data_IF_327429603532
#
_entry.id   IF_327429603532
#
_cell.length_a   1.000
_cell.length_b   1.000
_cell.length_c   1.000
_cell.angle_alpha   90.00
_cell.angle_beta   90.00
_cell.angle_gamma   90.00
#
_symmetry.space_group_name_H-M   'P 1'
#
loop_
_entity.id
_entity.type
_entity.pdbx_description
1 polymer ?
#
# COMPACT_ATOMS: atom_id res chain seq x y z
N UNK A 1 26.63 3.89 49.91
CA UNK A 1 27.50 4.36 48.55
C UNK A 1 26.62 3.44 47.23
N UNK A 2 27.10 2.46 47.87
CA UNK A 2 27.09 1.49 46.66
C UNK A 2 25.66 0.75 46.74
N UNK A 3 25.23 1.10 47.23
CA UNK A 3 23.71 0.20 47.30
C UNK A 3 23.17 1.43 46.58
N UNK A 4 22.92 3.05 46.30
CA UNK A 4 22.72 4.09 45.56
C UNK A 4 22.84 4.15 44.75
N UNK A 5 24.08 3.74 44.14
CA UNK A 5 24.76 3.50 42.82
C UNK A 5 23.79 2.49 41.78
N UNK A 6 23.45 1.52 42.11
CA UNK A 6 22.74 0.14 41.77
C UNK A 6 21.51 0.57 41.61
N UNK A 7 20.43 1.47 42.79
CA UNK A 7 19.42 1.87 42.52
C UNK A 7 19.40 2.64 41.38
N UNK A 8 20.06 3.66 40.92
CA UNK A 8 20.27 4.51 39.82
C UNK A 8 20.18 4.54 38.62
N UNK A 9 20.95 3.10 38.46
CA UNK A 9 20.96 2.20 37.68
C UNK A 9 20.03 1.64 37.07
N UNK A 10 18.90 1.17 37.69
CA UNK A 10 17.79 0.69 37.63
C UNK A 10 16.64 1.63 37.37
N UNK A 11 16.61 3.08 37.10
CA UNK A 11 15.97 3.85 37.15
C UNK A 11 16.32 4.42 35.47
N UNK A 12 17.18 4.19 34.89
CA UNK A 12 17.72 4.44 33.00
C UNK A 12 17.29 2.89 32.34
N UNK A 13 16.51 2.09 33.03
CA UNK A 13 16.76 1.14 31.92
C UNK A 13 14.91 0.93 31.21
N UNK A 14 13.82 1.85 31.78
CA UNK A 14 12.59 2.31 30.97
C UNK A 14 13.30 3.08 29.77
N UNK A 15 13.74 2.59 28.62
CA UNK A 15 13.62 3.00 27.22
C UNK A 15 12.39 2.53 26.70
N UNK A 16 11.37 3.32 26.71
CA UNK A 16 9.92 3.13 26.24
C UNK A 16 10.12 2.37 24.62
N UNK A 17 10.62 1.01 24.39
CA UNK A 17 10.55 0.91 22.79
C UNK A 17 9.09 1.40 22.20
N UNK A 18 9.04 2.54 21.30
CA UNK A 18 8.02 2.79 21.04
C UNK A 18 8.07 1.48 19.76
N UNK A 19 7.33 0.79 19.18
CA UNK A 19 6.43 0.37 18.16
C UNK A 19 7.18 1.55 17.04
N UNK A 20 7.49 1.62 15.63
CA UNK A 20 7.43 2.10 14.99
C UNK A 20 6.26 1.78 13.88
N UNK A 21 5.64 2.81 13.30
CA UNK A 21 4.79 3.11 12.03
C UNK A 21 5.46 1.82 11.12
N UNK A 22 5.42 0.71 10.67
CA UNK A 22 5.70 0.56 9.56
C UNK A 22 4.84 -0.45 8.41
N UNK A 23 4.70 -0.78 7.07
CA UNK A 23 4.43 -1.79 6.04
C UNK A 23 5.48 -3.20 6.75
N UNK A 24 4.40 -4.07 7.49
CA UNK A 24 5.01 -5.51 7.54
C UNK A 24 5.52 -6.32 6.80
N UNK A 25 4.24 -6.10 5.88
CA UNK A 25 4.18 -7.16 4.24
C UNK A 25 3.41 -6.47 3.38
N UNK A 26 4.11 -6.86 1.91
CA UNK A 26 3.23 -6.28 0.96
C UNK A 26 3.12 -7.56 0.26
N UNK A 27 1.97 -8.09 -0.63
CA UNK A 27 1.59 -9.13 -1.49
C UNK A 27 1.03 -8.60 -2.60
N UNK A 28 1.83 -8.81 -3.61
CA UNK A 28 0.75 -8.22 -4.81
C UNK A 28 0.60 -9.56 -6.02
N UNK A 29 -0.70 -9.96 -5.93
CA UNK A 29 -1.01 -11.23 -7.27
C UNK A 29 -1.56 -9.91 -7.84
N UNK A 30 -0.60 -11.07 -9.59
CA UNK A 30 -1.81 -10.49 -10.88
C UNK A 30 -1.88 -11.04 -11.54
N UNK A 31 -3.59 -11.38 -12.37
CA UNK A 31 -3.48 -12.28 -12.92
C UNK A 31 -4.02 -11.66 -14.73
N UNK A 32 -3.62 -12.18 -15.30
CA UNK A 32 -3.38 -11.83 -16.67
C UNK A 32 -4.87 -12.13 -17.10
N UNK A 33 -5.49 -11.16 -17.79
CA UNK A 33 -6.99 -11.61 -18.80
C UNK A 33 -6.53 -12.17 -20.00
N UNK A 34 -7.10 -12.76 -20.66
CA UNK A 34 -7.49 -13.25 -22.27
C UNK A 34 -7.37 -11.68 -23.03
N UNK A 35 -8.27 -10.62 -22.65
CA UNK A 35 -8.43 -9.63 -23.31
C UNK A 35 -7.14 -8.38 -22.86
N UNK A 36 -6.16 -9.25 -22.43
CA UNK A 36 -4.85 -7.94 -21.49
C UNK A 36 -5.45 -7.16 -20.74
N UNK A 37 -6.56 -7.48 -20.21
CA UNK A 37 -6.65 -6.67 -18.69
C UNK A 37 -6.18 -7.32 -17.49
N UNK A 38 -5.51 -6.94 -16.35
CA UNK A 38 -5.01 -7.25 -15.27
C UNK A 38 -5.72 -6.64 -14.16
N UNK A 39 -6.60 -8.13 -13.38
CA UNK A 39 -6.53 -8.01 -12.16
C UNK A 39 -5.89 -8.19 -11.13
N UNK A 40 -5.66 -7.42 -10.54
CA UNK A 40 -4.63 -7.31 -9.48
C UNK A 40 -5.04 -7.25 -7.81
N UNK A 41 -4.33 -7.88 -6.81
CA UNK A 41 -5.17 -8.27 -5.59
C UNK A 41 -3.72 -7.81 -4.61
N UNK A 42 -3.33 -6.75 -4.11
CA UNK A 42 -2.55 -6.11 -3.66
C UNK A 42 -3.01 -6.12 -1.81
N UNK A 43 -2.06 -6.91 -0.84
CA UNK A 43 -2.57 -7.27 0.47
C UNK A 43 -1.33 -6.79 1.20
N UNK A 44 -1.48 -5.25 2.40
CA UNK A 44 -0.37 -4.48 2.83
C UNK A 44 -1.01 -4.89 4.12
N UNK A 45 0.50 -5.40 5.00
CA UNK A 45 0.07 -5.34 6.75
C UNK A 45 0.81 -4.27 6.75
N UNK A 46 0.14 -3.68 7.60
CA UNK A 46 1.02 -2.35 8.74
C UNK A 46 0.45 -2.69 10.12
N UNK A 47 2.01 -2.10 10.78
CA UNK A 47 1.83 -1.56 12.29
C UNK A 47 1.31 -0.23 12.17
N UNK A 48 -0.25 0.36 12.60
CA UNK A 48 -0.51 1.54 13.06
C UNK A 48 -0.35 1.94 14.44
N UNK A 49 0.31 3.37 14.72
CA UNK A 49 0.38 3.61 16.19
C UNK A 49 -0.19 4.85 16.28
N UNK A 50 -0.90 5.61 15.36
CA UNK A 50 -2.04 6.81 15.67
C UNK A 50 -1.40 7.66 15.09
N UNK A 51 0.13 7.77 14.46
CA UNK A 51 0.69 8.53 14.38
C UNK A 51 0.72 9.26 12.55
N UNK A 52 1.22 8.59 11.83
CA UNK A 52 1.02 8.97 10.30
C UNK A 52 -0.54 7.65 9.87
N UNK A 53 -0.24 6.64 10.31
CA UNK A 53 -1.42 5.46 9.77
C UNK A 53 -2.57 6.20 10.72
N UNK A 54 -3.57 6.72 10.47
CA UNK A 54 -4.73 7.53 11.78
C UNK A 54 -6.16 6.79 11.22
N UNK A 55 -6.12 6.69 9.80
CA UNK A 55 -7.77 6.94 9.63
C UNK A 55 -7.54 5.84 8.54
N UNK A 56 -6.26 5.28 7.91
CA UNK A 56 -6.27 4.38 7.04
C UNK A 56 -4.57 4.61 6.21
N UNK A 57 -5.05 3.54 4.90
CA UNK A 57 -3.23 4.18 4.13
C UNK A 57 -3.85 4.34 2.98
N UNK A 58 -2.96 4.67 2.12
CA UNK A 58 -3.35 5.73 0.95
C UNK A 58 -2.21 4.71 -0.19
N UNK A 59 -2.44 4.44 -1.36
CA UNK A 59 -1.74 3.78 -2.69
C UNK A 59 -1.63 4.39 -3.86
N UNK A 60 -0.64 5.26 -4.29
CA UNK A 60 -0.79 5.99 -5.24
C UNK A 60 -0.29 4.42 -6.44
N UNK A 61 -1.21 4.54 -7.40
CA UNK A 61 -1.23 4.40 -8.87
C UNK A 61 -1.12 4.99 -9.86
N UNK A 62 0.29 5.32 -10.50
CA UNK A 62 0.74 5.56 -11.80
C UNK A 62 0.09 4.88 -13.08
N UNK A 63 -0.63 6.13 -13.60
CA UNK A 63 -1.48 5.99 -15.09
C UNK A 63 -1.24 6.41 -15.85
N UNK A 64 -0.09 7.06 -15.95
CA UNK A 64 0.75 7.71 -16.98
C UNK A 64 2.52 7.81 -17.22
N UNK A 65 2.55 7.17 -18.11
CA UNK A 65 3.82 6.88 -18.16
C UNK A 65 4.39 7.33 -19.96
N UNK A 66 5.65 7.03 -20.07
CA UNK A 66 6.82 6.75 -21.28
C UNK A 66 7.07 5.63 -21.48
N UNK A 67 7.05 5.64 -22.60
CA UNK A 67 7.35 3.74 -23.08
C UNK A 67 9.10 4.21 -23.46
N UNK A 68 9.53 3.13 -23.49
CA UNK A 68 11.28 2.93 -24.61
C UNK A 68 10.99 4.00 -25.63
N UNK A 69 10.31 4.36 -26.36
CA UNK A 69 10.27 4.73 -27.75
C UNK A 69 9.91 6.41 -27.42
N UNK A 70 9.72 6.80 -25.89
CA UNK A 70 9.04 7.96 -25.59
C UNK A 70 7.62 8.72 -25.74
N UNK A 71 7.08 7.28 -26.21
CA UNK A 71 5.53 7.71 -26.28
C UNK A 71 4.70 7.95 -25.16
N UNK A 72 3.70 8.89 -24.97
CA UNK A 72 2.57 9.04 -23.67
C UNK A 72 2.24 7.66 -23.79
N UNK A 73 2.20 7.00 -22.72
CA UNK A 73 0.75 6.12 -22.46
C UNK A 73 0.04 6.32 -21.08
N UNK A 74 -1.28 5.98 -21.38
CA UNK A 74 -2.29 6.14 -20.77
C UNK A 74 -3.08 4.44 -20.62
N UNK A 75 -2.63 4.30 -19.14
CA UNK A 75 -3.07 3.04 -18.56
C UNK A 75 -4.92 2.99 -18.09
N UNK A 76 -5.64 2.26 -18.23
CA UNK A 76 -7.06 2.46 -17.46
C UNK A 76 -6.79 1.96 -16.16
N UNK A 77 -7.41 2.09 -15.11
CA UNK A 77 -7.20 2.16 -13.76
C UNK A 77 -9.10 1.83 -12.83
N UNK A 78 -9.12 0.82 -12.46
CA UNK A 78 -10.85 1.10 -11.77
C UNK A 78 -10.70 -0.17 -10.63
N UNK A 79 -11.10 0.57 -9.77
CA UNK A 79 -11.37 0.39 -8.09
C UNK A 79 -12.39 -0.72 -8.22
N UNK A 80 -12.10 -2.00 -7.37
CA UNK A 80 -13.20 -3.30 -7.56
C UNK A 80 -13.73 -3.18 -5.85
N UNK A 81 -12.84 -3.25 -4.74
CA UNK A 81 -13.13 -3.39 -3.12
C UNK A 81 -11.92 -2.82 -2.72
N UNK A 82 -12.01 -2.60 -1.71
CA UNK A 82 -11.33 -2.46 -0.48
C UNK A 82 -11.69 -3.48 0.93
N UNK A 83 -10.41 -4.33 1.29
CA UNK A 83 -11.03 -4.90 2.69
C UNK A 83 -9.68 -4.29 3.61
N UNK A 84 -10.44 -3.99 4.98
CA UNK A 84 -9.39 -4.50 6.35
C UNK A 84 -10.06 -5.70 7.11
N UNK A 85 -8.90 -6.23 7.61
CA UNK A 85 -8.89 -7.53 8.11
C UNK A 85 -10.02 -8.17 7.37
N UNK A 86 -10.34 -8.48 6.25
CA UNK A 86 -11.44 -8.92 5.69
C UNK A 86 -12.61 -8.77 5.45
N UNK A 87 -13.12 -7.52 6.18
CA UNK A 87 -14.63 -6.90 6.18
C UNK A 87 -14.62 -5.36 5.02
N UNK A 88 -15.63 -5.22 4.23
CA UNK A 88 -15.38 -4.22 3.54
C UNK A 88 -14.85 -2.65 4.07
N UNK A 89 -14.28 -1.90 3.60
CA UNK A 89 -13.67 -0.75 4.18
C UNK A 89 -13.82 0.71 3.29
N UNK A 90 -14.51 1.74 3.82
CA UNK A 90 -14.43 2.86 2.54
C UNK A 90 -13.60 3.22 2.16
N UNK A 91 -13.64 3.76 1.20
CA UNK A 91 -12.67 4.28 0.20
C UNK A 91 -12.73 5.16 -0.74
N UNK A 92 -12.08 6.14 -1.35
CA UNK A 92 -11.93 6.83 -1.85
C UNK A 92 -11.21 7.09 -3.29
N UNK A 93 -10.88 7.63 -4.30
CA UNK A 93 -9.62 8.02 -5.13
C UNK A 93 -9.70 9.21 -5.23
N UNK A 94 -8.11 9.81 -5.44
CA UNK A 94 -8.06 11.23 -5.74
C UNK A 94 -7.47 11.12 -7.17
N UNK A 95 -7.26 11.77 -7.93
CA UNK A 95 -6.52 12.10 -9.06
C UNK A 95 -5.22 12.72 -8.72
N UNK A 96 -3.72 12.37 -9.22
CA UNK A 96 -2.43 13.23 -9.32
C UNK A 96 -2.32 13.71 -10.43
N UNK A 97 -1.04 13.97 -10.54
CA UNK A 97 -0.82 14.36 -11.93
C UNK A 97 -0.45 13.34 -12.17
N UNK A 98 0.15 12.45 -11.77
CA UNK A 98 0.81 11.38 -12.47
C UNK A 98 -0.12 9.47 -12.30
N UNK A 99 -1.56 9.88 -11.86
CA UNK A 99 -1.90 8.74 -11.76
C UNK A 99 -3.05 9.22 -10.93
N UNK A 100 -3.73 7.93 -10.02
CA UNK A 100 -4.51 8.12 -8.84
C UNK A 100 -3.90 7.64 -7.66
N UNK A 101 -4.47 8.15 -6.65
CA UNK A 101 -4.47 7.62 -5.30
C UNK A 101 -5.53 7.31 -4.59
N UNK A 102 -5.52 6.12 -4.16
CA UNK A 102 -6.85 5.13 -3.53
C UNK A 102 -6.24 5.80 -1.97
N UNK A 103 -7.65 6.28 -1.25
CA UNK A 103 -7.25 6.22 0.29
C UNK A 103 -7.83 5.21 0.76
N UNK A 104 -7.45 4.49 2.13
CA UNK A 104 -8.25 3.48 2.45
C UNK A 104 -8.80 4.48 3.89
N UNK A 105 -10.58 3.91 4.13
CA UNK A 105 -11.09 4.61 5.38
C UNK A 105 -12.12 5.91 5.02
N UNK A 106 -12.27 6.15 6.26
CA UNK A 106 -13.23 7.16 6.55
C UNK A 106 -12.70 8.70 7.16
N UNK A 107 -13.55 9.69 7.99
CA UNK A 107 -13.07 10.38 8.84
C UNK A 107 -13.28 9.60 10.36
N UNK A 108 -13.37 8.08 10.37
CA UNK A 108 -13.20 7.38 11.81
C UNK A 108 -11.68 7.45 11.97
N UNK A 109 -11.27 7.39 13.50
CA UNK A 109 -9.68 7.02 13.40
C UNK A 109 -9.47 5.61 13.30
N UNK A 110 -8.63 4.55 13.20
CA UNK A 110 -8.37 3.40 13.29
C UNK A 110 -7.92 3.21 15.06
N UNK A 111 -8.44 1.90 15.40
CA UNK A 111 -8.27 2.08 16.70
C UNK A 111 -6.54 1.35 17.24
N UNK A 112 -5.82 1.94 17.40
CA UNK A 112 -4.13 2.39 17.41
C UNK A 112 -3.69 2.29 18.91
N UNK A 113 -2.69 1.62 19.10
CA UNK A 113 -1.71 0.83 18.50
C UNK A 113 -2.15 -0.86 17.83
N UNK A 114 -2.69 -0.78 16.37
CA UNK A 114 -2.81 -2.18 16.27
C UNK A 114 -2.49 -2.48 14.66
N UNK A 115 -1.95 -3.65 14.14
CA UNK A 115 -1.89 -4.23 13.16
C UNK A 115 -2.90 -4.40 12.23
N UNK A 116 -3.29 -3.94 11.31
CA UNK A 116 -4.54 -4.04 10.41
C UNK A 116 -3.69 -4.96 9.16
N UNK A 117 -4.72 -5.30 8.41
CA UNK A 117 -4.21 -6.23 6.79
C UNK A 117 -4.90 -5.55 5.87
N UNK A 118 -4.69 -4.36 4.88
CA UNK A 118 -5.39 -4.13 3.80
C UNK A 118 -5.62 -4.78 2.55
N UNK A 119 -6.69 -4.72 1.90
CA UNK A 119 -6.77 -5.45 0.64
C UNK A 119 -7.30 -4.72 -0.31
N UNK A 120 -6.91 -4.87 -1.63
CA UNK A 120 -6.99 -3.56 -2.14
C UNK A 120 -7.37 -4.35 -3.80
N UNK A 121 -8.24 -4.68 -4.51
CA UNK A 121 -8.25 -4.59 -5.85
C UNK A 121 -8.83 -4.25 -6.45
N UNK A 122 -8.26 -4.21 -8.05
CA UNK A 122 -8.06 -3.52 -8.95
C UNK A 122 -7.78 -3.90 -9.92
N UNK A 123 -8.76 -3.54 -11.48
CA UNK A 123 -8.18 -3.83 -12.65
C UNK A 123 -7.60 -2.43 -13.24
N UNK A 124 -6.49 -3.08 -14.24
CA UNK A 124 -6.06 -1.84 -14.73
C UNK A 124 -5.73 -3.08 -16.31
N UNK A 125 -5.51 -1.64 -17.07
CA UNK A 125 -5.58 -2.07 -18.69
C UNK A 125 -4.27 -1.61 -19.47
N UNK A 126 -3.48 -2.11 -20.54
CA UNK A 126 -2.55 -1.43 -21.06
C UNK A 126 -0.95 -1.77 -20.78
N UNK A 127 -0.76 -2.59 -19.52
CA UNK A 127 0.09 -3.10 -19.02
C UNK A 127 1.41 -3.82 -19.66
N UNK A 128 0.33 -4.53 -20.30
CA UNK A 128 1.20 -5.42 -21.91
C UNK A 128 1.79 -4.97 -22.63
N UNK A 129 3.21 -4.61 -22.78
CA UNK A 129 3.57 -4.99 -24.54
C UNK A 129 3.39 -5.91 -25.56
N UNK A 130 3.09 -6.13 -26.29
CA UNK A 130 2.98 -7.51 -27.20
C UNK A 130 4.28 -6.99 -28.60
N UNK A 131 5.74 -7.90 -28.41
CA UNK A 131 6.71 -7.67 -29.67
C UNK A 131 6.38 -9.10 -30.59
N UNK A 132 7.35 -9.20 -31.20
CA UNK A 132 7.38 -10.10 -32.50
C UNK A 132 7.69 -11.23 -32.17
N UNK A 133 8.58 -11.18 -30.96
CA UNK A 133 9.44 -12.52 -30.35
C UNK A 133 8.90 -13.21 -28.71
N UNK A 134 8.08 -11.76 -28.52
CA UNK A 134 7.85 -11.98 -26.94
C UNK A 134 6.62 -11.19 -26.40
N UNK A 135 5.48 -11.34 -25.54
CA UNK A 135 5.31 -10.53 -24.67
C UNK A 135 5.69 -10.49 -23.32
N UNK A 136 5.53 -8.91 -23.48
CA UNK A 136 5.90 -8.02 -21.64
C UNK A 136 5.04 -7.70 -21.12
N UNK A 137 5.30 -7.97 -19.62
CA UNK A 137 4.25 -7.62 -18.44
C UNK A 137 5.41 -6.50 -17.91
N UNK A 138 4.91 -4.87 -18.05
CA UNK A 138 5.51 -3.97 -17.16
C UNK A 138 5.13 -3.39 -16.10
N UNK A 139 5.57 -4.01 -14.74
CA UNK A 139 4.65 -4.10 -13.81
C UNK A 139 5.80 -3.47 -12.45
N UNK A 140 5.09 -2.74 -11.91
CA UNK A 140 6.01 -1.79 -10.67
C UNK A 140 4.80 -2.12 -9.46
N UNK A 141 5.27 -3.03 -8.86
CA UNK A 141 5.12 -3.30 -7.84
C UNK A 141 4.61 -2.35 -6.50
N UNK A 142 6.00 -1.44 -6.18
CA UNK A 142 5.99 -0.74 -5.35
C UNK A 142 6.46 0.99 -5.97
#
# INVERSE_FOLDING_TARGET
>A
MKRILLALCCLFAFTTLHAQERILSYDSQVDVNADGSLDVTERIVVRAEGNAIRRGIYRDFPTRYRDRAGNRVVVGFQMIEVLRDGSPEPWFTERKRNGIRINTGNDDFLPTPAQFTFTLRYRTTRQLGFFDTHDELYWNAI
#
